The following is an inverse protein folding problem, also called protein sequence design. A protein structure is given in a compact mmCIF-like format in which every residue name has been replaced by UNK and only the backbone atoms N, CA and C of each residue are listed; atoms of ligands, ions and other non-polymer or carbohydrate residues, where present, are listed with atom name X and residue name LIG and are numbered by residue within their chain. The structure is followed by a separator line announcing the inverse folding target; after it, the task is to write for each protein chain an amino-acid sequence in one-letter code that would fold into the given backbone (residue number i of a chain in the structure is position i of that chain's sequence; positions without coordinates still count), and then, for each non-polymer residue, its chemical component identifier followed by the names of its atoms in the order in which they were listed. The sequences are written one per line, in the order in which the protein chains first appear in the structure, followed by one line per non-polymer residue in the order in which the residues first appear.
data_IF_159418705375
#
_entry.id   IF_159418705375
#
_cell.length_a   1.000
_cell.length_b   1.000
_cell.length_c   1.000
_cell.angle_alpha   90.00
_cell.angle_beta   90.00
_cell.angle_gamma   90.00
#
_symmetry.space_group_name_H-M   'P 1'
#
loop_
_entity.id
_entity.type
_entity.pdbx_description
1 polymer ?
#
# COMPACT_ATOMS: atom_id res chain seq x y z
N UNK A 1 -60.42 -14.31 20.64
CA UNK A 1 -59.92 -15.54 20.85
C UNK A 1 -58.69 -16.05 20.85
N UNK A 2 -57.97 -15.88 22.34
CA UNK A 2 -56.81 -16.24 22.94
C UNK A 2 -56.56 -17.40 23.41
N UNK A 3 -55.92 -18.69 22.25
CA UNK A 3 -55.74 -19.56 23.21
C UNK A 3 -53.57 -19.37 23.91
N UNK A 4 -53.38 -19.59 24.81
CA UNK A 4 -52.36 -19.91 25.67
C UNK A 4 -52.49 -20.88 26.09
N UNK A 5 -51.55 -21.91 26.26
CA UNK A 5 -51.45 -22.94 27.26
C UNK A 5 -50.43 -23.85 26.76
N UNK A 6 -49.21 -23.64 27.39
CA UNK A 6 -48.69 -24.07 28.62
C UNK A 6 -47.78 -25.27 27.70
N UNK A 7 -46.57 -25.66 27.89
CA UNK A 7 -45.31 -26.88 27.76
C UNK A 7 -45.03 -27.01 29.02
N UNK A 8 -44.78 -28.28 29.46
CA UNK A 8 -43.99 -28.11 30.68
C UNK A 8 -42.80 -27.71 30.60
N UNK A 9 -42.32 -27.58 32.22
CA UNK A 9 -40.75 -27.57 32.43
C UNK A 9 -40.52 -28.84 33.00
N UNK A 10 -39.45 -29.42 31.96
CA UNK A 10 -38.92 -30.65 32.65
C UNK A 10 -37.19 -29.72 33.53
N UNK A 11 -36.64 -30.26 34.38
CA UNK A 11 -35.86 -30.13 35.37
C UNK A 11 -34.48 -30.97 34.50
N UNK A 12 -33.20 -30.38 34.25
CA UNK A 12 -32.42 -31.27 33.84
C UNK A 12 -31.12 -30.80 34.57
N UNK A 13 -31.07 -31.39 36.12
CA UNK A 13 -29.64 -30.94 36.41
C UNK A 13 -28.75 -32.06 35.60
N UNK A 14 -27.40 -31.59 35.27
CA UNK A 14 -26.19 -31.82 34.69
C UNK A 14 -25.29 -31.48 35.28
N UNK A 15 -23.80 -31.86 36.03
CA UNK A 15 -23.00 -31.81 37.03
C UNK A 15 -22.11 -31.02 36.35
N UNK A 16 -21.21 -29.92 37.31
CA UNK A 16 -20.02 -29.14 37.12
C UNK A 16 -18.64 -30.12 37.00
N UNK A 17 -18.37 -29.96 35.42
CA UNK A 17 -17.15 -30.78 35.46
C UNK A 17 -15.91 -29.61 34.95
N UNK A 18 -15.39 -29.32 35.82
CA UNK A 18 -14.15 -28.47 36.28
C UNK A 18 -12.81 -29.20 35.35
N UNK A 19 -12.74 -28.81 33.69
CA UNK A 19 -11.47 -29.22 32.84
C UNK A 19 -10.65 -28.38 33.05
N UNK A 20 -9.13 -28.78 33.54
CA UNK A 20 -7.97 -28.35 33.87
C UNK A 20 -6.88 -28.08 32.41
N UNK A 21 -6.51 -26.67 31.91
CA UNK A 21 -5.88 -26.08 30.99
C UNK A 21 -4.53 -26.85 30.92
N UNK A 22 -4.78 -27.45 30.09
CA UNK A 22 -3.07 -28.10 29.18
C UNK A 22 -2.29 -27.16 28.74
N UNK A 23 -1.66 -26.60 29.47
CA UNK A 23 -0.45 -25.48 28.96
C UNK A 23 0.80 -26.57 27.87
N UNK A 24 0.64 -25.84 26.88
CA UNK A 24 1.45 -26.48 25.94
C UNK A 24 2.54 -26.49 26.37
N UNK A 25 3.36 -27.42 25.63
CA UNK A 25 4.47 -27.80 26.32
C UNK A 25 5.73 -27.19 25.42
N UNK A 26 6.98 -26.32 26.43
CA UNK A 26 7.74 -25.86 25.25
C UNK A 26 8.76 -26.63 24.05
N UNK A 27 9.03 -26.14 22.93
CA UNK A 27 9.93 -26.56 22.20
C UNK A 27 11.28 -27.46 22.62
N UNK A 28 11.86 -28.55 22.37
CA UNK A 28 12.77 -28.78 23.10
C UNK A 28 14.25 -28.11 22.10
N UNK A 29 14.81 -27.68 23.26
CA UNK A 29 16.40 -27.20 22.95
C UNK A 29 17.12 -27.87 21.71
N UNK A 30 17.26 -27.57 20.41
CA UNK A 30 18.75 -28.15 19.63
C UNK A 30 20.22 -28.72 20.14
N UNK A 31 20.50 -29.48 19.47
CA UNK A 31 21.64 -30.25 20.15
C UNK A 31 23.06 -29.11 19.73
N UNK A 32 23.90 -29.02 20.42
CA UNK A 32 25.30 -28.22 20.58
C UNK A 32 25.84 -28.55 19.73
N UNK A 33 26.75 -27.55 18.68
CA UNK A 33 27.51 -28.02 17.85
C UNK A 33 29.05 -28.74 18.28
N UNK A 34 29.34 -29.15 18.01
CA UNK A 34 31.09 -29.77 18.30
C UNK A 34 31.93 -28.52 17.57
N UNK A 35 33.29 -28.30 18.63
CA UNK A 35 33.99 -27.53 18.38
C UNK A 35 35.09 -27.23 17.97
N UNK A 36 36.21 -26.51 17.16
CA UNK A 36 37.20 -26.16 17.59
C UNK A 36 38.17 -27.01 16.94
N UNK A 37 39.58 -26.95 15.52
CA UNK A 37 40.26 -26.21 15.76
C UNK A 37 41.13 -25.12 14.89
N UNK A 38 41.29 -24.32 15.56
CA UNK A 38 42.17 -23.01 14.77
C UNK A 38 43.19 -23.56 14.06
N UNK A 39 43.43 -22.73 13.17
CA UNK A 39 45.07 -22.79 12.01
C UNK A 39 44.93 -21.20 11.31
N UNK A 40 45.41 -20.75 11.81
CA UNK A 40 46.72 -19.16 11.31
C UNK A 40 46.95 -19.29 9.93
N UNK A 41 46.43 -18.58 9.13
CA UNK A 41 47.43 -18.05 7.98
C UNK A 41 46.74 -16.80 7.50
N UNK A 42 48.14 -16.00 6.94
CA UNK A 42 48.18 -14.44 6.72
C UNK A 42 48.15 -14.68 5.05
N UNK A 43 47.35 -13.47 4.98
CA UNK A 43 46.87 -13.58 3.78
C UNK A 43 46.50 -12.10 3.28
N UNK A 44 47.41 -10.87 3.03
CA UNK A 44 47.04 -9.99 2.06
C UNK A 44 45.75 -9.03 2.19
N UNK A 45 45.53 -7.80 2.60
CA UNK A 45 44.14 -6.59 2.35
C UNK A 45 44.44 -6.57 0.73
N UNK A 46 42.60 -6.85 0.72
CA UNK A 46 42.10 -6.54 -0.76
C UNK A 46 41.05 -5.71 -0.67
N UNK A 47 41.84 -4.54 -1.07
CA UNK A 47 40.65 -2.89 -0.68
C UNK A 47 39.33 -3.08 -1.42
N UNK A 48 38.07 -2.40 -0.02
CA UNK A 48 36.82 -2.84 -0.40
C UNK A 48 36.48 -2.02 -1.81
N UNK A 49 36.45 -2.14 -2.77
CA UNK A 49 35.58 -1.41 -4.19
C UNK A 49 34.41 -1.29 -3.35
N UNK A 50 33.72 0.07 -3.55
CA UNK A 50 32.72 0.76 -3.39
C UNK A 50 31.40 0.05 -3.83
N UNK A 51 30.09 -0.62 -3.06
CA UNK A 51 28.92 -0.24 -2.59
C UNK A 51 29.06 1.61 -2.42
N UNK A 52 28.76 2.20 -3.84
CA UNK A 52 28.48 3.18 -3.40
C UNK A 52 26.77 3.92 -2.38
N UNK A 53 27.02 4.24 -1.67
CA UNK A 53 25.74 4.63 -0.47
C UNK A 53 24.74 4.63 -0.62
N UNK A 54 23.71 3.96 -0.56
CA UNK A 54 21.87 4.34 -1.30
C UNK A 54 21.87 5.76 -1.03
N UNK A 55 22.54 6.54 -0.70
CA UNK A 55 22.94 8.07 -0.67
C UNK A 55 23.30 8.76 -1.94
N UNK A 56 24.39 8.10 -1.95
CA UNK A 56 24.95 8.61 -3.26
C UNK A 56 24.60 8.36 -4.56
N UNK A 57 23.92 7.34 -4.90
CA UNK A 57 23.32 6.57 -5.79
C UNK A 57 21.87 7.40 -5.77
N UNK A 58 21.27 7.79 -5.20
CA UNK A 58 20.11 8.89 -5.01
C UNK A 58 20.21 10.39 -5.14
N UNK A 59 21.53 10.79 -4.67
CA UNK A 59 22.69 11.77 -4.90
C UNK A 59 22.82 12.22 -6.53
N UNK A 60 23.33 11.37 -7.15
CA UNK A 60 23.56 11.23 -8.42
C UNK A 60 22.38 11.11 -9.57
N UNK A 61 21.29 10.03 -9.00
CA UNK A 61 20.38 10.19 -9.67
C UNK A 61 19.17 11.74 -9.76
N UNK A 62 19.20 12.04 -8.67
CA UNK A 62 18.88 13.48 -8.32
C UNK A 62 19.17 14.69 -9.33
N UNK A 63 20.75 15.00 -9.01
CA UNK A 63 21.54 15.48 -9.86
C UNK A 63 21.26 15.30 -11.41
N UNK A 64 21.44 14.05 -11.96
CA UNK A 64 21.14 13.86 -13.59
C UNK A 64 19.79 14.11 -14.06
N UNK A 65 18.99 13.70 -13.04
CA UNK A 65 17.35 14.65 -13.45
C UNK A 65 17.14 15.76 -13.54
N UNK A 66 18.07 16.88 -12.55
CA UNK A 66 18.06 18.12 -12.35
C UNK A 66 18.52 18.83 -13.29
N UNK A 67 19.62 18.22 -13.87
CA UNK A 67 19.96 18.98 -15.34
C UNK A 67 19.33 18.21 -16.74
N UNK A 68 18.69 17.08 -16.57
CA UNK A 68 18.06 16.89 -17.38
C UNK A 68 16.75 17.97 -17.68
N UNK A 69 16.22 18.63 -16.25
CA UNK A 69 14.83 19.26 -16.20
C UNK A 69 15.80 20.33 -16.59
N UNK A 70 16.84 21.26 -16.48
CA UNK A 70 17.15 22.26 -16.57
C UNK A 70 17.70 22.53 -18.21
N UNK A 71 17.83 21.34 -18.78
CA UNK A 71 18.29 21.67 -20.09
C UNK A 71 16.91 21.57 -20.91
N UNK A 72 16.42 20.68 -20.06
CA UNK A 72 14.59 20.85 -20.92
C UNK A 72 13.94 21.95 -21.59
N UNK A 73 14.40 23.54 -20.62
CA UNK A 73 13.52 24.52 -20.85
C UNK A 73 12.26 25.01 -20.94
N UNK A 74 11.76 24.80 -20.00
CA UNK A 74 10.43 25.01 -18.98
C UNK A 74 8.94 24.86 -19.79
N UNK A 75 9.05 24.20 -21.00
CA UNK A 75 7.66 23.73 -21.54
C UNK A 75 7.72 22.60 -20.71
N UNK A 76 6.36 21.68 -20.56
CA UNK A 76 6.06 20.31 -19.96
C UNK A 76 6.35 19.78 -21.38
N UNK A 77 7.46 18.98 -22.15
CA UNK A 77 7.41 18.05 -22.79
C UNK A 77 7.00 16.92 -21.28
N UNK A 78 5.97 16.48 -21.62
CA UNK A 78 5.29 15.54 -20.85
C UNK A 78 6.18 13.75 -20.90
N UNK A 79 6.72 13.74 -20.17
CA UNK A 79 7.87 12.76 -19.75
C UNK A 79 7.43 11.27 -19.95
N UNK A 80 6.18 11.31 -20.35
CA UNK A 80 5.25 10.20 -20.71
C UNK A 80 5.75 9.44 -21.79
N UNK A 81 6.77 9.69 -22.54
CA UNK A 81 6.90 9.57 -23.79
C UNK A 81 8.56 9.00 -24.21
N UNK A 82 9.25 8.89 -23.37
CA UNK A 82 10.94 8.18 -22.82
C UNK A 82 10.66 7.13 -22.10
N UNK A 83 9.92 6.64 -21.70
CA UNK A 83 10.27 5.14 -20.88
C UNK A 83 8.83 4.38 -20.78
N UNK A 84 8.07 4.53 -21.82
CA UNK A 84 6.41 3.76 -21.75
C UNK A 84 6.87 2.84 -23.05
N UNK A 85 6.67 1.43 -23.09
CA UNK A 85 6.62 0.56 -23.87
C UNK A 85 4.92 0.33 -23.43
N UNK A 86 4.40 1.08 -24.68
CA UNK A 86 2.67 1.13 -24.75
C UNK A 86 2.16 2.31 -24.47
N UNK A 87 0.91 3.26 -25.48
CA UNK A 87 0.27 3.78 -24.50
C UNK A 87 -0.89 3.38 -23.61
N UNK A 88 -1.28 4.56 -22.54
CA UNK A 88 -2.01 3.73 -21.54
C UNK A 88 -3.72 3.36 -22.07
N UNK A 89 -4.02 1.74 -22.07
CA UNK A 89 -5.06 1.84 -22.27
C UNK A 89 -5.86 3.48 -22.25
N UNK A 90 -7.09 2.66 -23.21
CA UNK A 90 -8.30 3.95 -22.69
C UNK A 90 -8.64 4.14 -21.57
N UNK A 91 -8.97 2.64 -20.73
CA UNK A 91 -9.45 2.92 -19.20
C UNK A 91 -8.53 3.34 -18.46
N UNK A 92 -7.51 2.84 -18.64
CA UNK A 92 -6.46 3.78 -17.53
C UNK A 92 -6.46 5.01 -17.66
N UNK A 93 -6.42 5.54 -19.14
CA UNK A 93 -6.29 7.12 -19.45
C UNK A 93 -7.54 7.77 -18.47
N UNK A 94 -8.60 7.58 -18.87
CA UNK A 94 -9.84 8.12 -17.92
C UNK A 94 -10.31 7.77 -16.49
N UNK A 95 -9.40 6.89 -16.07
CA UNK A 95 -9.02 6.27 -14.50
C UNK A 95 -8.34 7.59 -13.95
N UNK A 96 -7.23 7.70 -14.80
CA UNK A 96 -6.17 9.26 -14.37
C UNK A 96 -7.09 10.46 -14.69
N UNK A 97 -8.06 10.23 -15.39
CA UNK A 97 -7.90 11.87 -16.09
C UNK A 97 -9.64 11.87 -14.84
N UNK A 98 -10.14 10.96 -13.83
CA UNK A 98 -11.27 11.09 -13.27
C UNK A 98 -10.54 11.63 -11.78
N UNK A 99 -10.04 10.57 -11.71
CA UNK A 99 -8.34 10.86 -10.56
C UNK A 99 -8.26 12.26 -10.04
N UNK A 100 -7.56 12.93 -11.32
CA UNK A 100 -7.10 14.32 -11.14
C UNK A 100 -8.17 15.48 -10.83
N UNK A 101 -9.62 15.25 -11.53
CA UNK A 101 -10.59 16.18 -11.74
C UNK A 101 -11.03 16.05 -9.81
N UNK A 102 -10.81 14.93 -9.49
CA UNK A 102 -10.94 14.78 -7.60
C UNK A 102 -9.86 15.24 -6.63
N UNK A 103 -8.85 16.09 -7.18
CA UNK A 103 -7.75 16.68 -6.69
C UNK A 103 -8.24 17.43 -5.94
N UNK A 104 -8.07 17.72 -4.54
CA UNK A 104 -8.77 19.13 -3.49
C UNK A 104 -10.05 18.99 -3.23
N UNK A 105 -10.89 17.82 -3.62
CA UNK A 105 -12.26 17.80 -2.94
C UNK A 105 -12.03 16.98 -2.08
N UNK A 106 -12.54 18.23 -0.55
CA UNK A 106 -12.56 17.35 0.69
C UNK A 106 -13.60 16.49 0.91
N UNK A 107 -14.98 16.75 0.31
CA UNK A 107 -15.47 15.41 0.55
C UNK A 107 -16.10 14.51 -0.59
N UNK A 108 -16.00 13.69 -0.86
CA UNK A 108 -16.96 12.49 -2.19
C UNK A 108 -17.82 12.67 -2.53
N UNK A 109 -19.12 12.71 -1.00
CA UNK A 109 -20.58 13.31 -1.30
C UNK A 109 -21.25 14.38 -1.87
N UNK A 110 -20.05 15.23 -2.03
CA UNK A 110 -20.24 16.60 -3.34
C UNK A 110 -20.02 16.33 -4.46
N UNK A 111 -19.76 15.12 -4.79
CA UNK A 111 -19.07 14.88 -6.08
C UNK A 111 -20.34 14.01 -6.43
N UNK A 112 -20.36 12.64 -6.06
CA UNK A 112 -21.59 11.89 -5.73
C UNK A 112 -21.53 11.04 -4.11
N UNK A 113 -22.84 11.05 -3.85
CA UNK A 113 -24.02 10.57 -2.75
C UNK A 113 -23.36 8.76 -2.33
N UNK A 114 -23.06 8.36 -3.89
CA UNK A 114 -23.36 7.09 -4.11
C UNK A 114 -22.24 6.38 -3.33
N UNK A 115 -21.19 7.29 -3.59
CA UNK A 115 -19.55 6.46 -2.84
C UNK A 115 -19.30 6.87 -1.66
N UNK A 116 -18.73 6.06 -0.33
CA UNK A 116 -18.11 6.21 0.93
C UNK A 116 -16.95 7.55 0.65
N UNK A 117 -16.96 7.89 2.16
CA UNK A 117 -16.01 9.75 1.88
C UNK A 117 -14.88 8.60 2.27
N UNK A 118 -14.14 7.96 1.55
CA UNK A 118 -13.21 7.38 1.87
C UNK A 118 -12.07 6.74 0.86
N UNK A 119 -10.71 6.36 0.80
CA UNK A 119 -9.78 5.72 -0.15
C UNK A 119 -10.80 4.81 -1.20
N UNK A 120 -11.30 4.28 -1.03
CA UNK A 120 -12.00 3.51 -1.67
C UNK A 120 -13.05 3.95 -2.13
N UNK A 121 -13.79 4.83 -2.07
CA UNK A 121 -15.07 5.75 -2.80
C UNK A 121 -13.98 6.84 -3.63
N UNK A 122 -13.05 6.92 -3.60
CA UNK A 122 -12.28 8.01 -4.36
C UNK A 122 -11.77 7.03 -5.62
N UNK A 123 -11.43 5.73 -5.60
CA UNK A 123 -10.79 5.08 -6.35
C UNK A 123 -12.15 4.64 -7.51
N UNK A 124 -13.11 4.00 -6.49
CA UNK A 124 -14.21 3.37 -7.38
C UNK A 124 -14.69 4.66 -7.94
N UNK A 125 -15.01 5.80 -7.97
CA UNK A 125 -15.34 7.07 -8.87
C UNK A 125 -14.63 7.36 -10.24
N UNK A 126 -12.94 6.81 -9.89
CA UNK A 126 -12.21 6.98 -10.91
C UNK A 126 -11.72 5.66 -11.79
N UNK A 127 -12.17 4.49 -11.41
CA UNK A 127 -12.48 2.87 -11.37
C UNK A 127 -13.86 3.24 -12.76
N UNK A 128 -14.96 3.95 -12.10
CA UNK A 128 -15.72 4.12 -12.82
C UNK A 128 -15.88 4.36 -14.05
N UNK A 129 -15.18 5.64 -13.90
CA UNK A 129 -14.49 6.43 -15.44
C UNK A 129 -14.05 5.62 -16.68
N UNK A 130 -13.49 4.56 -16.18
CA UNK A 130 -12.97 3.79 -17.02
C UNK A 130 -14.30 2.22 -17.22
N UNK A 131 -14.88 2.35 -16.72
CA UNK A 131 -16.19 1.22 -16.92
C UNK A 131 -16.03 0.38 -15.87
N UNK A 132 -15.17 0.31 -15.23
CA UNK A 132 -14.61 -0.96 -13.98
C UNK A 132 -15.41 -0.54 -12.84
N UNK A 133 -16.36 -1.96 -12.59
CA UNK A 133 -16.91 -2.00 -11.20
C UNK A 133 -15.93 -3.11 -10.10
N UNK A 134 -15.17 -2.16 -9.34
CA UNK A 134 -14.32 -2.90 -8.16
C UNK A 134 -15.38 -3.55 -6.79
N UNK A 135 -16.27 -3.28 -7.22
CA UNK A 135 -17.24 -3.85 -5.79
C UNK A 135 -18.58 -4.34 -6.05
N UNK A 136 -18.93 -4.71 -7.80
CA UNK A 136 -19.93 -5.46 -8.19
C UNK A 136 -20.37 -6.71 -7.43
N UNK A 137 -19.42 -7.75 -6.97
CA UNK A 137 -18.92 -8.84 -6.23
C UNK A 137 -19.17 -8.46 -5.00
N UNK A 138 -19.67 -7.81 -4.42
CA UNK A 138 -20.34 -7.44 -2.95
C UNK A 138 -18.33 -7.59 -2.23
N UNK A 139 -19.25 -7.72 -0.80
CA UNK A 139 -17.55 -8.18 0.21
C UNK A 139 -18.26 -9.37 0.66
N UNK A 140 -16.86 -10.13 1.32
CA UNK A 140 -17.26 -11.43 2.14
C UNK A 140 -17.65 -10.76 3.87
N UNK A 141 -18.38 -11.52 4.61
CA UNK A 141 -18.64 -11.59 5.90
C UNK A 141 -17.02 -10.51 7.09
N UNK A 142 -17.47 -9.29 7.50
CA UNK A 142 -16.27 -8.47 7.82
C UNK A 142 -15.42 -7.57 7.30
N UNK A 143 -15.13 -8.05 5.43
CA UNK A 143 -14.36 -7.86 4.46
C UNK A 143 -14.45 -6.21 4.72
N UNK A 144 -13.54 -5.33 4.19
CA UNK A 144 -13.19 -3.83 4.28
C UNK A 144 -12.97 -3.91 2.49
N UNK A 145 -13.30 -2.17 2.10
CA UNK A 145 -13.26 -2.66 0.89
C UNK A 145 -12.22 -2.44 -0.03
N UNK A 146 -11.06 -2.23 0.12
CA UNK A 146 -9.66 -2.08 0.48
C UNK A 146 -9.44 -3.74 0.09
N UNK A 147 -9.54 -4.76 1.12
CA UNK A 147 -9.52 -5.87 1.23
C UNK A 147 -9.79 -6.60 -0.02
N UNK A 148 -11.19 -6.52 -0.08
CA UNK A 148 -12.18 -6.94 -1.51
C UNK A 148 -11.54 -6.83 -2.54
N UNK A 149 -11.40 -5.36 -2.82
CA UNK A 149 -10.62 -4.86 -4.28
C UNK A 149 -9.35 -6.06 -5.01
N UNK A 150 -8.19 -5.54 -3.30
CA UNK A 150 -7.02 -6.60 -3.54
C UNK A 150 -7.25 -8.12 -4.08
N UNK A 151 -7.99 -8.71 -2.87
CA UNK A 151 -8.18 -10.27 -3.25
C UNK A 151 -9.40 -10.69 -4.46
N UNK A 152 -9.69 -9.28 -5.35
CA UNK A 152 -10.46 -9.74 -6.78
C UNK A 152 -9.45 -9.75 -7.83
N UNK A 153 -8.31 -8.41 -7.23
CA UNK A 153 -7.52 -8.12 -7.94
C UNK A 153 -6.37 -9.58 -8.07
N UNK A 154 -6.13 -10.08 -6.61
CA UNK A 154 -5.54 -11.65 -6.87
C UNK A 154 -6.19 -12.82 -7.77
N UNK A 155 -7.16 -12.70 -7.53
CA UNK A 155 -8.18 -13.72 -8.39
C UNK A 155 -8.04 -13.33 -9.74
N UNK A 156 -8.20 -12.38 -10.29
CA UNK A 156 -7.97 -11.74 -11.70
C UNK A 156 -6.85 -12.14 -12.35
N UNK A 157 -5.50 -12.26 -11.50
CA UNK A 157 -4.19 -12.16 -12.02
C UNK A 157 -3.28 -11.02 -12.17
N UNK A 158 -4.12 -9.77 -11.40
CA UNK A 158 -4.08 -8.22 -12.26
C UNK A 158 -2.82 -7.34 -10.71
N UNK A 159 -2.77 -8.23 -9.93
CA UNK A 159 -1.71 -7.90 -8.92
C UNK A 159 -0.15 -8.08 -9.38
N UNK A 160 0.86 -7.15 -9.10
CA UNK A 160 2.08 -7.14 -9.25
C UNK A 160 2.84 -6.69 -8.43
N UNK A 161 4.15 -6.49 -8.73
CA UNK A 161 5.32 -5.72 -7.97
C UNK A 161 6.13 -4.64 -8.95
N UNK A 162 6.05 -5.16 -10.37
CA UNK A 162 7.25 -4.44 -11.28
C UNK A 162 6.50 -3.15 -11.39
N UNK A 163 7.51 -2.04 -11.77
CA UNK A 163 7.42 -0.54 -12.04
C UNK A 163 5.92 -0.33 -13.00
N UNK A 164 5.00 0.26 -11.78
CA UNK A 164 3.78 0.81 -12.26
C UNK A 164 3.09 1.50 -13.34
N UNK A 165 1.94 1.33 -13.71
CA UNK A 165 1.79 2.08 -15.19
C UNK A 165 0.35 2.96 -14.56
N UNK A 166 0.55 4.56 -15.08
CA UNK A 166 -0.46 5.27 -14.81
C UNK A 166 -2.11 4.73 -14.87
N UNK A 167 -2.73 5.02 -13.95
CA UNK A 167 -4.25 4.23 -13.56
C UNK A 167 -4.00 3.09 -12.90
N UNK A 168 -2.74 2.14 -12.44
CA UNK A 168 -2.99 1.08 -11.65
C UNK A 168 -3.41 1.71 -10.56
N UNK A 169 -3.84 0.61 -9.57
CA UNK A 169 -4.04 0.77 -8.21
C UNK A 169 -3.02 0.42 -7.35
N UNK A 170 -2.52 1.40 -6.35
CA UNK A 170 -1.75 0.67 -5.31
C UNK A 170 -2.65 0.66 -4.10
N UNK A 171 -1.45 -0.44 -3.41
CA UNK A 171 -2.34 -1.01 -1.91
C UNK A 171 -1.49 -0.76 -0.80
N UNK A 172 -2.22 -0.38 0.38
CA UNK A 172 -1.11 -0.66 1.19
C UNK A 172 -1.72 -1.08 2.53
N UNK A 173 -0.94 -1.57 3.37
CA UNK A 173 -1.39 -2.43 4.75
C UNK A 173 -1.17 -1.13 5.95
N UNK A 174 -1.78 -1.65 7.26
CA UNK A 174 -2.05 -1.24 8.47
C UNK A 174 -1.84 0.76 8.75
N UNK A 175 -2.02 1.68 7.27
CA UNK A 175 -2.20 2.48 8.04
C UNK A 175 -3.11 3.30 8.53
N UNK A 176 -3.88 2.60 9.22
CA UNK A 176 -4.68 3.07 10.35
C UNK A 176 -5.32 1.72 11.29
N UNK A 177 -5.53 2.27 12.59
CA UNK A 177 -5.91 1.39 13.38
C UNK A 177 -7.51 1.01 13.27
N UNK A 178 -7.68 -0.01 12.31
CA UNK A 178 -9.59 0.10 11.76
C UNK A 178 -10.05 -1.10 12.69
N UNK A 179 -9.66 -1.88 13.18
CA UNK A 179 -10.44 -2.64 14.52
C UNK A 179 -10.08 -1.61 15.77
N UNK A 180 -9.63 -1.11 15.73
CA UNK A 180 -9.12 -0.04 17.47
C UNK A 180 -8.85 -0.69 18.30
N UNK A 181 -8.09 -1.96 18.35
CA UNK A 181 -7.93 -2.64 18.81
C UNK A 181 -6.49 -2.22 19.62
N UNK A 182 -5.88 -0.56 19.39
CA UNK A 182 -4.54 -0.21 19.77
C UNK A 182 -3.26 -1.49 19.06
N UNK A 183 -3.41 -2.27 17.80
CA UNK A 183 -2.39 -3.04 17.09
C UNK A 183 -2.58 -2.39 16.09
N UNK A 184 -1.63 -2.88 14.76
CA UNK A 184 -1.52 -2.99 13.50
C UNK A 184 -1.39 -3.89 12.76
N UNK A 185 -2.53 -4.71 12.88
CA UNK A 185 -2.93 -6.09 11.93
C UNK A 185 -4.35 -6.03 11.30
N UNK A 186 -4.41 -4.82 10.98
CA UNK A 186 -5.84 -4.83 9.80
C UNK A 186 -5.73 -5.39 8.55
N UNK A 187 -4.84 -5.19 7.96
CA UNK A 187 -4.31 -5.73 7.05
C UNK A 187 -4.90 -4.91 5.76
N UNK A 188 -5.62 -4.47 4.86
CA UNK A 188 -4.97 -3.60 3.65
C UNK A 188 -6.05 -2.72 4.07
N UNK A 189 -5.60 -0.92 4.01
CA UNK A 189 -6.21 -0.38 4.99
C UNK A 189 -6.26 0.72 4.02
N UNK A 190 -5.68 1.13 2.50
CA UNK A 190 -5.52 1.82 2.45
C UNK A 190 -5.20 1.61 0.72
N UNK A 191 -5.87 2.45 -0.34
CA UNK A 191 -5.72 2.28 -1.97
C UNK A 191 -6.15 3.64 -2.32
N UNK A 192 -4.88 3.34 -3.77
CA UNK A 192 -4.94 5.02 -4.64
C UNK A 192 -4.79 4.79 -5.86
N UNK A 193 -5.28 5.91 -6.23
CA UNK A 193 -4.72 5.25 -7.96
C UNK A 193 -3.19 5.79 -8.15
N UNK A 194 -2.73 5.44 -9.09
CA UNK A 194 -1.38 6.05 -9.26
C UNK A 194 -1.02 7.00 -10.98
N UNK A 195 -0.74 8.54 -10.98
CA UNK A 195 -0.80 9.09 -11.49
C UNK A 195 0.22 9.30 -12.86
N UNK A 196 1.45 8.96 -12.10
CA UNK A 196 2.71 9.72 -12.99
C UNK A 196 3.62 8.45 -12.47
N UNK A 197 4.78 8.01 -13.00
CA UNK A 197 6.03 7.27 -12.62
C UNK A 197 7.24 8.00 -13.24
N UNK A 198 7.67 8.61 -12.37
CA UNK A 198 8.88 9.46 -12.96
C UNK A 198 10.35 8.88 -13.56
N UNK A 199 11.64 9.26 -13.99
CA UNK A 199 12.32 8.30 -14.01
C UNK A 199 13.43 7.77 -13.30
N UNK A 200 13.39 8.72 -12.32
CA UNK A 200 14.06 7.58 -11.06
C UNK A 200 12.87 7.32 -10.17
N UNK A 201 12.18 6.38 -11.08
CA UNK A 201 10.89 5.41 -9.93
C UNK A 201 10.24 6.04 -8.71
N UNK A 202 9.72 7.12 -8.86
CA UNK A 202 9.33 7.94 -8.03
C UNK A 202 8.22 7.51 -8.70
N UNK A 203 6.96 7.19 -7.78
CA UNK A 203 5.44 7.11 -8.42
C UNK A 203 4.81 8.00 -7.73
N UNK A 204 4.03 9.11 -8.12
CA UNK A 204 2.86 10.11 -8.19
C UNK A 204 1.57 9.51 -7.66
N UNK A 205 0.81 9.32 -6.83
CA UNK A 205 -0.37 8.23 -6.59
C UNK A 205 -1.28 10.03 -5.94
N UNK A 206 -2.72 9.79 -6.56
CA UNK A 206 -4.05 10.04 -6.14
C UNK A 206 -4.94 9.61 -4.95
N UNK A 207 -4.89 9.89 -3.87
CA UNK A 207 -5.70 9.17 -2.41
C UNK A 207 -6.26 10.18 -1.86
N UNK A 208 -7.55 9.92 -1.31
CA UNK A 208 -7.98 10.65 -0.14
C UNK A 208 -7.45 9.84 1.16
N UNK A 209 -6.66 11.01 1.76
CA UNK A 209 -6.47 10.71 3.27
C UNK A 209 -7.32 11.46 3.93
N UNK A 210 -7.06 11.38 5.44
CA UNK A 210 -8.01 12.57 6.35
C UNK A 210 -8.46 13.91 6.29
N UNK A 211 -7.40 14.47 5.47
CA UNK A 211 -7.70 16.12 5.08
C UNK A 211 -8.42 15.97 3.25
N UNK A 212 -8.60 14.99 2.43
CA UNK A 212 -9.24 14.96 1.75
C UNK A 212 -8.38 14.40 0.50
N UNK A 213 -9.11 14.80 -1.24
CA UNK A 213 -7.73 13.82 -1.98
C UNK A 213 -6.93 14.66 -2.83
N UNK A 214 -5.62 14.06 -2.39
CA UNK A 214 -4.36 14.33 -2.46
C UNK A 214 -3.27 13.70 -3.43
N UNK A 215 -2.24 14.42 -4.37
CA UNK A 215 -1.14 13.44 -4.46
C UNK A 215 -0.31 13.08 -3.34
N UNK A 216 0.08 12.22 -3.26
CA UNK A 216 1.50 11.45 -2.68
C UNK A 216 2.34 11.00 -3.43
N UNK A 217 3.59 10.69 -2.97
CA UNK A 217 4.60 9.98 -3.81
C UNK A 217 5.20 9.28 -2.94
N UNK A 218 5.68 8.00 -3.88
CA UNK A 218 6.40 6.38 -3.02
C UNK A 218 7.24 6.72 -4.21
N UNK A 219 9.02 5.98 -3.31
CA UNK A 219 9.84 5.44 -4.23
C UNK A 219 10.37 4.43 -3.63
N UNK A 220 9.65 3.22 -4.38
CA UNK A 220 10.19 1.81 -3.82
C UNK A 220 12.16 1.34 -3.84
N UNK A 221 12.73 2.47 -4.88
CA UNK A 221 14.09 2.05 -4.69
C UNK A 221 14.39 2.64 -3.03
N UNK A 222 14.03 3.32 -2.29
CA UNK A 222 14.44 4.27 -1.28
C UNK A 222 13.57 4.17 -0.07
N UNK A 223 12.59 2.72 0.28
CA UNK A 223 11.36 2.85 0.59
C UNK A 223 11.23 3.57 2.41
N UNK A 224 12.49 3.65 2.55
CA UNK A 224 12.24 4.18 3.71
C UNK A 224 12.93 5.58 3.88
N UNK A 225 13.07 6.05 3.16
CA UNK A 225 14.00 7.60 3.08
C UNK A 225 12.48 8.43 2.22
N UNK A 226 12.58 9.59 3.00
CA UNK A 226 11.10 10.78 2.70
C UNK A 226 11.89 11.79 1.85
N UNK A 227 13.11 11.72 1.53
CA UNK A 227 13.86 12.54 1.17
C UNK A 227 15.21 12.35 0.23
N UNK A 228 15.54 12.88 -0.56
CA UNK A 228 17.47 12.77 -1.26
C UNK A 228 18.21 13.41 -0.62
N UNK A 229 18.15 13.20 0.86
CA UNK A 229 18.61 14.03 1.77
C UNK A 229 18.07 15.36 2.04
N UNK A 230 18.58 16.36 2.55
CA UNK A 230 18.41 17.07 3.74
C UNK A 230 17.50 18.01 3.26
N UNK A 231 17.29 18.76 2.03
CA UNK A 231 17.01 19.75 0.95
C UNK A 231 16.23 19.02 -0.12
N UNK A 232 16.91 17.75 -0.51
CA UNK A 232 16.20 17.69 -2.18
C UNK A 232 14.65 16.94 -2.18
N UNK A 233 14.48 16.22 -3.39
CA UNK A 233 13.30 16.05 -3.65
C UNK A 233 12.19 15.02 -2.73
N UNK A 234 11.18 15.13 -2.44
CA UNK A 234 10.77 14.32 -1.63
C UNK A 234 10.69 12.77 -2.36
N UNK A 235 10.91 11.75 -1.86
CA UNK A 235 10.86 10.45 -2.44
C UNK A 235 9.72 9.50 -1.85
N UNK A 236 9.67 9.76 -0.53
CA UNK A 236 8.09 9.17 0.23
C UNK A 236 7.17 9.92 0.75
N UNK A 237 5.99 10.10 0.76
CA UNK A 237 5.42 11.05 1.64
C UNK A 237 5.19 10.19 2.81
N UNK A 238 4.81 10.73 3.86
CA UNK A 238 4.45 10.09 5.38
C UNK A 238 2.83 9.87 5.11
N UNK A 239 2.44 8.45 5.11
CA UNK A 239 1.08 8.18 4.82
C UNK A 239 0.44 7.63 6.33
N UNK A 240 1.07 7.69 7.20
CA UNK A 240 0.59 6.93 8.78
C UNK A 240 1.53 7.99 9.54
N UNK A 241 0.46 9.12 10.10
CA UNK A 241 0.95 10.20 11.05
C UNK A 241 1.58 9.30 12.16
N UNK A 242 2.52 9.65 12.81
CA UNK A 242 3.04 9.36 14.34
C UNK A 242 2.06 9.57 15.28
N UNK A 243 1.82 8.11 16.67
CA UNK A 243 0.81 8.54 17.27
C UNK A 243 1.31 7.70 18.25
N UNK A 244 0.86 7.52 19.49
CA UNK A 244 0.99 6.81 21.12
C UNK A 244 2.58 6.01 21.18
N UNK A 245 3.37 7.38 20.69
CA UNK A 245 4.74 6.63 20.92
C UNK A 245 5.47 6.57 19.82
N UNK A 246 4.36 5.85 18.37
CA UNK A 246 4.99 5.27 17.09
C UNK A 246 5.01 6.90 16.57
N UNK A 247 6.24 6.07 15.79
CA UNK A 247 7.01 7.45 14.83
C UNK A 247 5.92 7.30 13.37
N UNK A 248 5.66 8.02 12.62
CA UNK A 248 5.18 8.16 11.72
C UNK A 248 5.91 7.70 10.44
N UNK A 249 4.88 6.78 9.15
CA UNK A 249 5.59 6.08 8.38
C UNK A 249 5.75 5.81 7.24
N UNK A 250 5.79 5.89 6.05
CA UNK A 250 6.40 6.62 4.71
C UNK A 250 5.80 5.74 4.15
N UNK A 251 5.00 6.17 2.17
CA UNK A 251 4.23 5.46 2.08
C UNK A 251 5.08 3.97 1.49
N UNK A 252 6.71 4.45 1.41
CA UNK A 252 7.33 2.87 0.60
C UNK A 252 7.54 2.01 1.73
N UNK A 253 7.36 2.09 3.01
CA UNK A 253 7.36 1.24 3.90
C UNK A 253 6.15 0.63 4.17
N UNK A 254 5.11 1.06 3.70
CA UNK A 254 3.93 0.42 3.62
C UNK A 254 2.78 -0.33 2.58
N UNK A 255 3.39 -0.06 1.67
CA UNK A 255 3.73 -0.67 0.30
C UNK A 255 3.04 -2.24 0.27
N UNK A 256 2.32 -2.81 -0.67
CA UNK A 256 2.03 -3.94 -0.85
C UNK A 256 1.89 -4.53 -2.25
N UNK A 257 1.59 -3.68 -2.77
CA UNK A 257 1.68 -4.57 -4.29
C UNK A 257 0.49 -3.17 -5.04
N UNK A 258 0.63 -3.10 -6.63
CA UNK A 258 -0.16 -2.74 -7.55
C UNK A 258 -0.74 -3.56 -8.33
N UNK A 259 -2.21 -3.10 -8.81
CA UNK A 259 -2.84 -3.80 -9.93
C UNK A 259 -3.17 -2.86 -10.83
N UNK A 260 -3.38 -3.90 -12.21
CA UNK A 260 -3.49 -3.16 -13.75
C UNK A 260 -4.88 -3.31 -13.53
N UNK A 261 -5.62 -2.41 -14.28
CA UNK A 261 -6.57 -1.90 -14.61
C UNK A 261 -7.15 -2.97 -15.97
N UNK A 262 -6.33 -3.07 -16.54
CA UNK A 262 -6.60 -4.04 -18.22
C UNK A 262 -7.11 -5.52 -17.69
N UNK A 263 -6.51 -5.90 -15.90
CA UNK A 263 -6.84 -7.47 -15.56
C UNK A 263 -7.85 -7.37 -15.07
N UNK A 264 -8.48 -6.14 -14.86
CA UNK A 264 -9.45 -6.29 -13.36
C UNK A 264 -11.09 -6.06 -13.91
#
# INVERSE_FOLDING_TARGET
MRCVLLVPVCLLAACAGSVPALRPAAPAPAPSAPGVPEQVSRGEAVESSGAASAEEVARALSTTVEVARLVSGGSSLRASHLGFLGAPSRAAALIVERAVQLVGVKQLGRVDRGVPDDCSGLVRLAYMKGGIDLVNHGFLNGENAVSAIYRRAKERGALHQRRPRPGDLVFFQETYDRNRDGKRNDGMTHIAVVETVELDGTVTFIHRGSKGIARSRMNLLFPRTHRAGQSGAVLNDFLRAASKGQRAWLTGELFVGFASPTTL
#
